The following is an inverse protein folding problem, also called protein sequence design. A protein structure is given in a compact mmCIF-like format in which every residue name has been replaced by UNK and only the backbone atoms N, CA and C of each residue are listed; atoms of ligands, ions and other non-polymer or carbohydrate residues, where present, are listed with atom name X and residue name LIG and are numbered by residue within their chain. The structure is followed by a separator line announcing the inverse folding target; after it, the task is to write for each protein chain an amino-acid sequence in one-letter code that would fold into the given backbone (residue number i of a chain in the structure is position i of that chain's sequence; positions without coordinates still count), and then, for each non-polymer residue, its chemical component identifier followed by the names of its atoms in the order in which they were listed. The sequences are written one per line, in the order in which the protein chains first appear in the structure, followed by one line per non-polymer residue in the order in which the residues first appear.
data_IF_513325421726
#
_entry.id   IF_513325421726
#
_cell.length_a   1.000
_cell.length_b   1.000
_cell.length_c   1.000
_cell.angle_alpha   90.00
_cell.angle_beta   90.00
_cell.angle_gamma   90.00
#
_symmetry.space_group_name_H-M   'P 1'
#
loop_
_entity.id
_entity.type
_entity.pdbx_description
1 polymer ?
#
# COMPACT_ATOMS: atom_id res chain seq x y z
N UNK A 1 -16.66 -31.79 -6.55
CA UNK A 1 -17.47 -30.65 -7.85
C UNK A 1 -16.48 -31.08 -8.89
N UNK A 2 -16.85 -30.49 -9.86
CA UNK A 2 -16.18 -30.10 -11.18
C UNK A 2 -15.59 -29.21 -11.34
N UNK A 3 -13.95 -28.94 -11.53
CA UNK A 3 -12.91 -28.11 -10.81
C UNK A 3 -13.57 -27.19 -12.94
N UNK A 4 -13.73 -25.91 -12.58
CA UNK A 4 -13.22 -24.94 -13.92
C UNK A 4 -11.91 -24.07 -13.69
N UNK A 5 -11.47 -23.76 -14.55
CA UNK A 5 -10.61 -22.64 -14.47
C UNK A 5 -10.90 -21.17 -15.69
N UNK A 6 -10.91 -20.19 -15.24
CA UNK A 6 -11.13 -19.09 -16.26
C UNK A 6 -10.21 -17.89 -16.21
N UNK A 7 -10.20 -17.35 -17.58
CA UNK A 7 -9.19 -16.17 -17.66
C UNK A 7 -9.57 -14.91 -18.13
N UNK A 8 -9.58 -13.76 -17.03
CA UNK A 8 -10.11 -12.39 -17.77
C UNK A 8 -8.95 -11.54 -17.77
N UNK A 9 -9.49 -10.55 -19.07
CA UNK A 9 -8.19 -10.00 -18.89
C UNK A 9 -8.84 -8.63 -18.24
N UNK A 10 -8.00 -7.48 -17.63
CA UNK A 10 -8.20 -6.56 -16.46
C UNK A 10 -7.58 -5.57 -16.88
N UNK A 11 -7.87 -3.96 -16.91
CA UNK A 11 -7.25 -3.02 -16.59
C UNK A 11 -6.34 -2.89 -15.16
N UNK A 12 -5.72 -2.25 -14.54
CA UNK A 12 -4.95 -1.99 -13.37
C UNK A 12 -6.09 -1.51 -12.22
N UNK A 13 -7.04 -1.13 -12.53
CA UNK A 13 -7.89 -0.44 -11.64
C UNK A 13 -8.79 -1.60 -10.82
N UNK A 14 -9.01 -2.77 -11.17
CA UNK A 14 -9.48 -4.16 -10.96
C UNK A 14 -8.45 -4.31 -9.79
N UNK A 15 -6.87 -4.33 -9.54
CA UNK A 15 -5.88 -4.32 -8.94
C UNK A 15 -6.32 -4.00 -7.32
N UNK A 16 -6.70 -2.43 -7.16
CA UNK A 16 -6.39 -1.67 -6.22
C UNK A 16 -7.54 -0.84 -6.00
N UNK A 17 -8.77 -0.37 -6.85
CA UNK A 17 -9.87 0.40 -6.74
C UNK A 17 -10.61 0.27 -5.91
N UNK A 18 -10.95 0.88 -5.14
CA UNK A 18 -11.83 0.84 -3.90
C UNK A 18 -11.06 0.43 -2.27
N UNK A 19 -11.72 1.40 -1.35
CA UNK A 19 -10.76 1.41 0.00
C UNK A 19 -11.10 0.41 1.07
N UNK A 20 -10.87 0.28 2.19
CA UNK A 20 -11.19 -0.75 3.35
C UNK A 20 -12.60 -0.74 3.09
N UNK A 21 -13.30 -1.95 3.07
CA UNK A 21 -14.72 -1.91 3.69
C UNK A 21 -15.74 -1.57 1.89
N UNK A 22 -15.45 -1.09 0.84
CA UNK A 22 -16.32 -0.22 -0.14
C UNK A 22 -16.06 -1.74 -1.12
N UNK A 23 -16.76 -1.84 -2.55
CA UNK A 23 -17.50 -3.13 -3.11
C UNK A 23 -16.17 -3.77 -3.73
N UNK A 24 -15.51 -3.03 -4.77
CA UNK A 24 -14.66 -3.47 -5.53
C UNK A 24 -13.23 -4.01 -4.81
N UNK A 25 -12.96 -3.35 -3.21
CA UNK A 25 -11.96 -4.06 -2.35
C UNK A 25 -12.46 -5.17 -1.49
N UNK A 26 -14.21 -5.45 -1.24
CA UNK A 26 -14.53 -6.27 -1.12
C UNK A 26 -14.75 -7.81 -1.50
N UNK A 27 -15.09 -7.36 -3.15
CA UNK A 27 -14.92 -8.57 -4.31
C UNK A 27 -13.70 -9.09 -4.29
N UNK A 28 -12.52 -8.43 -4.42
CA UNK A 28 -11.26 -8.59 -4.28
C UNK A 28 -11.10 -9.50 -3.08
N UNK A 29 -11.25 -9.61 -1.97
CA UNK A 29 -11.39 -10.08 -0.58
C UNK A 29 -12.16 -11.82 -1.00
N UNK A 30 -13.56 -11.33 -1.18
CA UNK A 30 -13.66 -12.40 -1.79
C UNK A 30 -13.38 -13.95 -2.27
N UNK A 31 -12.96 -13.48 -3.63
CA UNK A 31 -11.91 -14.17 -4.70
C UNK A 31 -10.84 -14.32 -3.78
N UNK A 32 -10.20 -13.58 -3.27
CA UNK A 32 -8.99 -14.11 -1.91
C UNK A 32 -9.13 -15.06 -1.36
N UNK A 33 -9.98 -14.71 -0.11
CA UNK A 33 -10.30 -15.44 0.91
C UNK A 33 -10.66 -16.52 1.04
N UNK A 34 -11.80 -16.63 -0.61
CA UNK A 34 -11.71 -18.21 -0.61
C UNK A 34 -11.33 -19.08 -2.10
N UNK A 35 -9.82 -18.41 -1.70
CA UNK A 35 -9.06 -19.08 -2.50
C UNK A 35 -8.82 -19.70 -4.26
N UNK A 36 -9.63 -18.61 -4.22
CA UNK A 36 -10.13 -18.76 -6.38
C UNK A 36 -9.35 -18.21 -7.42
N UNK A 37 -8.21 -17.07 -6.42
CA UNK A 37 -7.42 -16.42 -7.33
C UNK A 37 -6.15 -17.02 -7.58
N UNK A 38 -5.68 -17.74 -8.57
CA UNK A 38 -4.53 -18.70 -9.04
C UNK A 38 -3.27 -17.99 -9.23
N UNK A 39 -3.18 -17.15 -10.21
CA UNK A 39 -2.28 -16.13 -10.77
C UNK A 39 -3.34 -14.95 -11.51
N UNK A 40 -1.86 -13.89 -11.42
CA UNK A 40 -2.41 -12.74 -12.27
C UNK A 40 -0.83 -12.51 -13.06
N UNK A 41 -0.98 -12.30 -14.08
CA UNK A 41 -0.28 -11.73 -15.32
C UNK A 41 -0.15 -10.71 -15.79
N UNK A 42 0.96 -9.48 -15.28
CA UNK A 42 0.73 -8.23 -16.07
C UNK A 42 1.42 -8.52 -17.16
N UNK A 43 0.83 -7.71 -18.52
CA UNK A 43 1.12 -7.79 -19.53
C UNK A 43 1.66 -6.23 -20.14
N UNK A 44 2.73 -6.41 -21.44
CA UNK A 44 2.76 -5.31 -21.91
C UNK A 44 2.11 -4.29 -22.13
N UNK A 45 2.50 -2.84 -21.93
CA UNK A 45 1.65 -1.79 -22.31
C UNK A 45 1.67 -1.45 -23.39
N UNK A 46 0.72 -0.95 -24.01
CA UNK A 46 0.48 -0.86 -25.70
C UNK A 46 0.28 -1.98 -26.30
N UNK A 47 -0.37 -3.07 -25.71
CA UNK A 47 -0.17 -4.22 -26.43
C UNK A 47 -2.18 -4.22 -27.40
N UNK A 48 -3.22 -3.43 -27.11
CA UNK A 48 -4.04 -2.82 -27.90
C UNK A 48 -4.49 -1.79 -28.12
N UNK A 49 -5.33 -1.94 -28.81
CA UNK A 49 -5.60 -0.80 -30.36
C UNK A 49 -6.47 0.69 -30.17
N UNK A 50 -6.95 0.87 -29.10
CA UNK A 50 -8.07 1.61 -28.17
C UNK A 50 -7.11 1.98 -26.99
N UNK A 51 -6.31 1.41 -26.60
CA UNK A 51 -5.50 1.51 -24.87
C UNK A 51 -3.99 1.67 -25.17
N UNK A 52 -3.56 2.07 -24.09
CA UNK A 52 -2.08 2.35 -23.80
C UNK A 52 -1.62 1.78 -22.44
N UNK A 53 -2.67 1.57 -21.56
CA UNK A 53 -2.81 1.18 -20.22
C UNK A 53 -2.18 -0.47 -19.92
N UNK A 54 -1.65 -0.22 -18.55
CA UNK A 54 -1.23 -1.35 -18.23
C UNK A 54 -2.53 -2.86 -17.97
N UNK A 55 -2.52 -3.50 -18.80
CA UNK A 55 -3.58 -4.86 -18.76
C UNK A 55 -3.43 -5.63 -17.94
N UNK A 56 -3.81 -6.70 -17.42
CA UNK A 56 -3.63 -7.89 -16.50
C UNK A 56 -4.57 -8.83 -16.94
N UNK A 57 -3.49 -10.32 -16.60
CA UNK A 57 -4.89 -11.47 -16.69
C UNK A 57 -4.96 -12.05 -15.33
N UNK A 58 -5.99 -11.83 -15.22
CA UNK A 58 -6.32 -12.98 -14.04
C UNK A 58 -6.87 -14.41 -14.33
N UNK A 59 -6.24 -15.31 -13.38
CA UNK A 59 -6.62 -16.66 -13.60
C UNK A 59 -7.04 -17.06 -12.31
N UNK A 60 -8.27 -17.39 -12.53
CA UNK A 60 -9.02 -17.98 -11.39
C UNK A 60 -9.54 -19.78 -11.25
N UNK A 61 -9.32 -19.89 -10.06
CA UNK A 61 -10.04 -21.97 -10.15
C UNK A 61 -10.95 -21.94 -9.08
N UNK A 62 -11.90 -22.97 -9.18
CA UNK A 62 -11.97 -22.71 -7.69
C UNK A 62 -11.81 -25.07 -7.53
N UNK A 63 -10.56 -25.16 -8.02
CA UNK A 63 -9.88 -26.01 -7.83
C UNK A 63 -8.19 -26.33 -7.86
N UNK A 64 -7.51 -25.26 -7.27
CA UNK A 64 -6.42 -25.45 -7.07
C UNK A 64 -5.64 -26.55 -6.82
N UNK A 65 -4.18 -27.08 -7.09
CA UNK A 65 -3.82 -28.37 -6.97
C UNK A 65 -2.95 -27.73 -5.21
N UNK A 66 -2.50 -28.92 -4.98
CA UNK A 66 -2.61 -29.18 -3.67
C UNK A 66 -1.44 -28.16 -2.90
N UNK A 67 -0.51 -27.86 -4.00
CA UNK A 67 1.27 -27.19 -3.89
C UNK A 67 0.65 -25.72 -4.08
N UNK A 68 -0.42 -25.29 -4.84
CA UNK A 68 -1.04 -23.92 -4.82
C UNK A 68 -2.44 -23.10 -3.59
N UNK A 69 -2.53 -24.65 -3.07
CA UNK A 69 -3.69 -24.18 -2.13
C UNK A 69 -2.86 -22.74 -1.27
N UNK A 70 -4.13 -21.55 -1.15
CA UNK A 70 -4.20 -20.73 -0.27
C UNK A 70 -2.79 -19.97 -0.56
N UNK A 71 -1.94 -20.00 -1.78
CA UNK A 71 -0.96 -19.11 -2.46
C UNK A 71 -1.71 -18.38 -3.97
N UNK A 72 -1.17 -17.21 -4.44
CA UNK A 72 -1.37 -16.54 -5.71
C UNK A 72 0.34 -16.59 -6.49
N UNK A 73 0.26 -16.53 -7.29
CA UNK A 73 1.45 -16.12 -8.25
C UNK A 73 1.27 -14.93 -9.03
N UNK A 74 2.14 -13.64 -8.92
CA UNK A 74 2.40 -12.77 -9.75
C UNK A 74 3.00 -12.98 -10.79
N UNK A 75 2.81 -12.91 -12.03
CA UNK A 75 3.59 -12.92 -13.30
C UNK A 75 4.05 -11.28 -13.93
N UNK A 76 5.02 -10.69 -13.97
CA UNK A 76 5.49 -9.85 -14.48
C UNK A 76 6.09 -10.01 -15.95
N UNK A 77 5.04 -10.12 -17.13
CA UNK A 77 5.02 -10.08 -18.03
C UNK A 77 5.53 -9.20 -19.21
N UNK A 78 5.86 -7.72 -18.58
CA UNK A 78 5.53 -6.30 -19.54
C UNK A 78 6.88 -6.28 -20.09
N UNK A 79 8.06 -6.88 -20.20
CA UNK A 79 8.86 -6.80 -20.96
C UNK A 79 9.10 -8.12 -21.99
N UNK A 80 8.23 -8.87 -22.18
CA UNK A 80 8.08 -9.66 -22.84
C UNK A 80 6.86 -9.30 -24.15
N UNK A 81 7.97 -8.99 -25.20
CA UNK A 81 7.42 -8.54 -26.56
C UNK A 81 7.92 -8.28 -27.97
N UNK A 82 7.32 -8.73 -28.81
CA UNK A 82 8.07 -7.82 -29.91
C UNK A 82 7.18 -6.41 -30.32
N UNK A 83 8.03 -5.92 -31.16
CA UNK A 83 7.73 -4.40 -31.52
C UNK A 83 7.14 -4.58 -32.63
N UNK A 84 5.62 -3.89 -33.26
CA UNK A 84 5.16 -4.05 -34.36
C UNK A 84 5.68 -3.09 -35.07
N UNK A 85 5.97 -3.95 -36.75
CA UNK A 85 6.38 -3.22 -37.95
C UNK A 85 5.84 -1.65 -38.10
N UNK A 86 5.00 -1.50 -38.06
CA UNK A 86 3.66 -0.16 -38.20
C UNK A 86 2.45 -0.40 -36.99
N UNK A 87 2.86 1.05 -36.16
CA UNK A 87 1.67 0.91 -35.66
C UNK A 87 0.36 0.97 -35.77
N UNK A 88 -0.94 0.22 -34.79
CA UNK A 88 -1.85 0.48 -35.09
C UNK A 88 -2.98 0.97 -34.15
N UNK A 89 -2.55 2.17 -34.42
CA UNK A 89 -3.17 2.75 -32.99
C UNK A 89 -2.47 2.98 -31.70
N UNK A 90 -3.09 3.04 -30.89
CA UNK A 90 -2.09 2.65 -29.85
C UNK A 90 -1.09 1.76 -29.56
N UNK A 91 -1.88 0.70 -30.68
CA UNK A 91 -0.76 -0.80 -30.05
C UNK A 91 0.22 -0.61 -30.92
N UNK A 92 1.30 -0.77 -30.01
CA UNK A 92 2.82 -0.85 -30.84
C UNK A 92 3.59 -2.03 -30.46
N UNK A 93 2.51 -3.51 -29.77
CA UNK A 93 3.65 -4.40 -29.43
C UNK A 93 2.59 -5.87 -29.69
N UNK A 94 3.35 -6.42 -29.93
CA UNK A 94 2.54 -7.96 -29.70
C UNK A 94 3.18 -9.18 -28.56
N UNK A 95 2.87 -10.28 -28.24
CA UNK A 95 3.08 -11.18 -27.67
C UNK A 95 3.63 -12.16 -29.14
N UNK A 96 4.78 -12.75 -29.26
CA UNK A 96 5.05 -13.96 -30.05
C UNK A 96 4.81 -14.87 -29.83
N UNK A 97 4.45 -15.95 -30.21
CA UNK A 97 4.10 -17.46 -29.96
C UNK A 97 4.91 -17.93 -28.66
N UNK A 98 6.66 -17.81 -28.83
CA UNK A 98 7.54 -17.90 -27.53
C UNK A 98 7.32 -17.09 -27.01
N UNK A 99 6.92 -16.02 -26.74
CA UNK A 99 6.60 -14.92 -24.97
C UNK A 99 5.03 -15.56 -24.90
N UNK A 100 4.26 -16.14 -25.68
CA UNK A 100 3.37 -16.58 -24.84
C UNK A 100 3.26 -18.09 -24.37
N UNK A 101 4.06 -18.46 -25.07
CA UNK A 101 4.76 -20.12 -24.40
C UNK A 101 5.60 -20.14 -22.85
N UNK A 102 6.66 -18.95 -23.16
CA UNK A 102 7.38 -18.55 -21.72
C UNK A 102 6.35 -17.87 -20.58
N UNK A 103 4.68 -17.46 -20.57
CA UNK A 103 4.40 -17.20 -19.64
C UNK A 103 3.50 -18.06 -19.38
N UNK A 104 3.13 -19.16 -20.07
CA UNK A 104 2.29 -20.28 -19.72
C UNK A 104 3.18 -21.57 -19.15
N UNK A 105 4.75 -21.41 -19.15
CA UNK A 105 6.04 -22.54 -18.88
C UNK A 105 5.68 -21.53 -17.59
N UNK A 106 5.76 -20.37 -17.24
CA UNK A 106 6.39 -19.51 -15.87
C UNK A 106 5.14 -19.80 -14.74
N UNK A 107 3.71 -19.64 -15.74
CA UNK A 107 2.63 -19.83 -14.41
C UNK A 107 2.53 -21.69 -14.02
N UNK A 108 2.66 -22.55 -15.60
CA UNK A 108 3.05 -23.88 -15.41
C UNK A 108 3.89 -24.76 -14.08
N UNK A 109 5.19 -23.76 -13.68
CA UNK A 109 6.50 -24.41 -13.09
C UNK A 109 6.02 -24.12 -11.73
N UNK A 110 5.67 -22.79 -11.60
CA UNK A 110 5.02 -21.67 -10.07
C UNK A 110 6.67 -22.54 -9.60
N UNK A 111 7.25 -21.09 -9.78
CA UNK A 111 8.22 -21.31 -8.91
C UNK A 111 8.47 -19.77 -8.62
N UNK A 112 9.57 -19.18 -8.15
CA UNK A 112 9.78 -18.18 -7.59
C UNK A 112 11.37 -17.59 -8.43
N UNK A 113 11.12 -16.37 -9.07
CA UNK A 113 11.69 -15.66 -10.18
C UNK A 113 11.75 -14.47 -10.04
N UNK A 114 13.31 -14.01 -10.90
CA UNK A 114 12.53 -12.13 -10.82
C UNK A 114 10.80 -11.66 -11.56
N UNK A 115 10.59 -12.77 -12.79
CA UNK A 115 9.28 -11.94 -12.84
C UNK A 115 8.06 -13.48 -12.68
N UNK A 116 8.19 -13.86 -11.23
CA UNK A 116 7.36 -14.69 -10.85
C UNK A 116 7.49 -14.93 -9.57
N UNK A 117 6.32 -14.35 -8.73
CA UNK A 117 6.50 -14.37 -7.22
C UNK A 117 5.16 -15.02 -6.82
N UNK A 118 5.59 -15.51 -5.54
CA UNK A 118 4.20 -16.31 -4.59
C UNK A 118 4.27 -16.14 -3.56
N UNK A 119 2.72 -16.02 -3.30
CA UNK A 119 2.32 -15.11 -1.93
C UNK A 119 1.16 -15.76 -1.46
N UNK A 120 1.30 -15.93 -0.40
CA UNK A 120 0.56 -16.22 0.91
C UNK A 120 -0.92 -15.34 0.27
N UNK A 121 -2.22 -16.01 0.56
CA UNK A 121 -3.48 -15.16 0.31
C UNK A 121 -3.60 -13.83 1.01
N UNK A 122 -2.82 -13.84 2.11
CA UNK A 122 -2.73 -13.16 3.49
C UNK A 122 -2.12 -11.75 2.67
N UNK A 123 -1.06 -11.95 1.93
CA UNK A 123 0.03 -10.67 1.18
C UNK A 123 -1.24 -9.75 0.89
N UNK A 124 -2.33 -9.81 0.27
CA UNK A 124 -2.94 -8.85 -0.40
C UNK A 124 -3.68 -8.26 0.40
N UNK A 125 -3.90 -8.35 2.32
CA UNK A 125 -5.08 -8.13 3.21
C UNK A 125 -4.54 -6.67 4.09
N UNK A 126 -4.98 -5.74 4.28
CA UNK A 126 -4.46 -5.07 5.29
C UNK A 126 -5.06 -4.54 5.72
N UNK A 127 -5.39 -4.29 7.11
CA UNK A 127 -6.37 -3.48 7.97
C UNK A 127 -5.98 -1.95 7.97
N UNK A 128 -7.11 -0.92 7.59
CA UNK A 128 -7.11 0.41 7.34
C UNK A 128 -7.59 0.50 9.25
N UNK A 129 -7.09 1.73 9.84
CA UNK A 129 -7.10 1.38 11.16
C UNK A 129 -6.93 3.50 10.95
N UNK A 130 -8.01 4.08 11.53
CA UNK A 130 -7.77 4.92 12.45
C UNK A 130 -7.14 5.63 13.72
N UNK A 131 -6.28 6.26 13.18
CA UNK A 131 -5.01 6.73 14.39
C UNK A 131 -5.34 8.32 15.11
N UNK A 132 -5.70 8.29 16.36
CA UNK A 132 -6.25 9.61 17.05
C UNK A 132 -5.23 10.01 17.76
N UNK A 133 -4.94 11.66 17.51
CA UNK A 133 -4.37 12.04 18.69
C UNK A 133 -4.69 13.24 19.73
N UNK A 134 -4.59 13.79 20.77
CA UNK A 134 -5.36 14.36 21.26
C UNK A 134 -5.14 15.73 21.39
N UNK A 135 -6.62 16.37 20.90
CA UNK A 135 -6.73 18.17 21.03
C UNK A 135 -5.77 18.49 21.66
N UNK A 136 -5.08 19.75 21.59
CA UNK A 136 -4.20 20.48 22.44
C UNK A 136 -4.08 21.92 22.05
N UNK A 137 -4.52 23.15 23.06
CA UNK A 137 -5.11 24.10 23.05
C UNK A 137 -4.54 25.16 24.47
N UNK A 138 -3.73 25.99 23.82
CA UNK A 138 -3.00 26.84 25.20
C UNK A 138 -4.25 27.71 26.11
N UNK A 139 -3.67 27.89 27.48
CA UNK A 139 -4.10 28.10 28.29
C UNK A 139 -5.51 27.59 28.89
N UNK A 140 -5.62 26.31 28.31
CA UNK A 140 -6.56 25.58 29.33
C UNK A 140 -6.34 24.84 30.76
N UNK A 141 -6.92 24.27 31.64
CA UNK A 141 -6.90 23.59 32.40
C UNK A 141 -6.68 22.00 31.93
N UNK A 142 -5.47 21.55 32.58
CA UNK A 142 -5.58 20.32 32.12
C UNK A 142 -5.82 19.14 32.65
N UNK A 143 -6.47 19.91 34.03
CA UNK A 143 -6.79 18.72 35.10
C UNK A 143 -8.69 19.09 35.31
N UNK A 144 -8.91 19.76 34.19
CA UNK A 144 -10.66 19.86 34.03
C UNK A 144 -11.50 19.06 32.76
N UNK A 145 -12.17 18.38 32.87
CA UNK A 145 -13.07 18.00 31.97
C UNK A 145 -14.18 19.18 31.03
N UNK A 146 -14.05 18.82 30.08
CA UNK A 146 -14.75 19.81 28.60
C UNK A 146 -15.86 19.67 28.45
N UNK A 147 -17.06 19.95 28.36
CA UNK A 147 -18.19 19.50 27.93
C UNK A 147 -18.06 19.99 26.12
N UNK A 148 -19.05 18.85 25.70
CA UNK A 148 -18.69 19.05 23.56
C UNK A 148 -19.15 20.66 23.40
N UNK A 149 -20.03 21.39 24.30
CA UNK A 149 -20.21 22.44 23.83
C UNK A 149 -19.01 23.77 24.24
N UNK A 150 -18.25 23.57 25.53
CA UNK A 150 -17.05 24.17 25.26
C UNK A 150 -16.05 23.65 24.34
N UNK A 151 -15.69 22.55 24.49
CA UNK A 151 -15.00 21.98 23.15
C UNK A 151 -14.70 23.02 21.80
N UNK A 152 -16.06 22.65 22.19
CA UNK A 152 -16.61 23.54 20.33
C UNK A 152 -16.17 25.15 20.32
N UNK A 153 -16.54 25.62 21.72
CA UNK A 153 -16.42 27.30 21.47
C UNK A 153 -14.30 27.22 21.76
N UNK A 154 -13.85 26.43 22.29
CA UNK A 154 -12.29 26.51 22.55
C UNK A 154 -11.67 26.03 21.25
N UNK A 155 -12.25 25.55 20.58
CA UNK A 155 -11.92 25.40 18.83
C UNK A 155 -11.75 26.43 18.14
N UNK A 156 -12.81 27.53 18.50
CA UNK A 156 -13.04 28.39 17.91
C UNK A 156 -12.19 29.72 18.13
N UNK A 157 -11.58 29.58 19.28
CA UNK A 157 -11.45 30.91 20.88
C UNK A 157 -10.09 30.50 20.74
N UNK A 158 -9.42 29.47 21.02
CA UNK A 158 -8.02 29.14 21.97
C UNK A 158 -7.17 28.93 20.51
N UNK A 159 -5.75 28.88 20.30
CA UNK A 159 -4.79 28.78 19.95
C UNK A 159 -4.51 26.82 19.71
N UNK A 160 -4.23 26.24 18.89
CA UNK A 160 -3.67 25.06 18.85
C UNK A 160 -2.47 25.13 19.11
N UNK A 161 -1.57 24.43 19.96
CA UNK A 161 -0.05 23.95 19.80
C UNK A 161 0.12 22.58 20.35
N UNK A 162 1.54 22.14 20.14
CA UNK A 162 1.80 20.88 20.13
C UNK A 162 2.47 20.75 21.39
N UNK A 163 2.87 21.68 22.17
CA UNK A 163 3.54 22.03 23.05
C UNK A 163 2.26 21.83 24.71
N UNK A 164 1.26 22.31 24.02
CA UNK A 164 -0.06 22.77 24.89
C UNK A 164 -0.64 21.87 25.08
N UNK A 165 -1.37 21.68 26.93
CA UNK A 165 -1.75 20.76 27.33
C UNK A 165 -3.38 19.84 26.75
N UNK A 166 -3.31 18.99 26.50
CA UNK A 166 -4.46 17.86 26.16
C UNK A 166 -5.74 18.55 26.81
N UNK A 167 -6.73 18.35 25.87
CA UNK A 167 -7.90 18.52 25.72
C UNK A 167 -9.19 17.00 26.56
N UNK A 168 -9.16 17.21 28.33
CA UNK A 168 -9.91 15.89 28.49
C UNK A 168 -11.41 16.15 28.44
N UNK A 169 -11.70 14.75 27.57
CA UNK A 169 -12.82 14.60 27.02
C UNK A 169 -13.98 14.44 28.82
N UNK A 170 -13.21 13.24 29.15
CA UNK A 170 -13.97 12.26 30.38
C UNK A 170 -13.10 11.89 31.32
N UNK A 171 -13.23 11.94 32.67
CA UNK A 171 -12.32 11.58 33.86
C UNK A 171 -13.14 10.26 34.11
N UNK A 172 -12.97 8.76 34.67
CA UNK A 172 -13.19 7.53 34.99
C UNK A 172 -13.51 7.84 36.31
N UNK A 173 -14.12 6.34 36.52
CA UNK A 173 -13.74 6.47 38.18
C UNK A 173 -12.91 5.57 38.69
N UNK A 174 -12.33 5.73 39.74
CA UNK A 174 -11.01 5.55 40.58
C UNK A 174 -11.21 3.50 40.09
N UNK A 175 -10.03 2.61 39.46
CA UNK A 175 -10.51 1.41 39.47
C UNK A 175 -10.19 0.95 38.03
N UNK A 176 -11.00 1.98 37.19
CA UNK A 176 -10.69 1.46 35.82
C UNK A 176 -9.24 1.31 35.23
N UNK A 177 -9.06 0.09 34.24
CA UNK A 177 -7.88 0.18 34.08
C UNK A 177 -7.54 0.86 32.95
N UNK A 178 -6.18 1.52 32.83
CA UNK A 178 -5.52 2.32 31.79
C UNK A 178 -5.38 1.09 30.47
N UNK A 179 -5.34 2.01 29.00
CA UNK A 179 -5.45 1.23 27.87
C UNK A 179 -5.05 2.43 26.93
N UNK A 180 -3.98 2.83 27.27
CA UNK A 180 -3.22 4.25 26.44
C UNK A 180 -3.32 3.65 24.63
N UNK A 181 -3.76 2.66 24.08
CA UNK A 181 -3.51 2.10 22.79
C UNK A 181 -4.89 2.60 22.45
N UNK A 182 -5.71 2.51 23.05
CA UNK A 182 -7.25 2.41 22.97
C UNK A 182 -8.13 3.83 23.68
N UNK A 183 -7.16 4.91 23.89
CA UNK A 183 -7.64 6.39 24.66
C UNK A 183 -7.63 6.18 25.60
N UNK A 184 -6.99 5.60 26.65
CA UNK A 184 -7.52 5.08 27.94
C UNK A 184 -5.95 5.73 28.83
N UNK A 185 -5.88 6.83 29.04
CA UNK A 185 -4.67 7.54 29.55
C UNK A 185 -4.60 7.50 30.86
N UNK A 186 -3.82 7.12 31.80
CA UNK A 186 -3.50 7.33 33.19
C UNK A 186 -2.57 8.89 32.93
N UNK A 187 -3.39 9.55 34.17
CA UNK A 187 -2.76 10.70 34.61
C UNK A 187 -3.11 11.18 35.96
N UNK A 188 -2.78 12.37 36.63
CA UNK A 188 -2.82 12.43 37.82
C UNK A 188 -3.58 13.93 37.73
N UNK A 189 -4.91 13.87 38.30
CA UNK A 189 -5.84 14.72 38.38
C UNK A 189 -5.92 15.18 40.26
N UNK A 190 -5.46 16.72 40.30
CA UNK A 190 -5.95 17.07 41.71
C UNK A 190 -4.80 16.22 42.80
N UNK A 191 -3.84 15.60 42.12
CA UNK A 191 -2.79 14.67 43.31
C UNK A 191 -3.34 13.41 43.24
N UNK A 192 -4.61 13.18 42.50
CA UNK A 192 -5.14 11.35 42.23
C UNK A 192 -4.36 11.00 40.95
N UNK A 193 -4.59 9.39 41.17
CA UNK A 193 -4.21 8.58 39.58
C UNK A 193 -5.26 8.85 39.29
N UNK A 194 -5.63 8.94 37.96
CA UNK A 194 -7.16 8.63 37.34
C UNK A 194 -6.85 8.40 35.88
N UNK A 195 -8.03 7.89 35.47
CA UNK A 195 -7.67 7.60 33.99
C UNK A 195 -8.41 8.56 32.95
N UNK A 196 -8.05 8.76 31.88
CA UNK A 196 -8.82 9.83 31.17
C UNK A 196 -9.19 9.59 29.32
N UNK A 197 -9.97 10.12 28.91
CA UNK A 197 -10.40 9.90 27.51
C UNK A 197 -9.69 11.19 27.18
N UNK A 198 -9.12 11.81 25.93
CA UNK A 198 -8.79 13.18 25.30
C UNK A 198 -10.13 13.00 24.27
N UNK A 199 -10.12 14.44 23.90
CA UNK A 199 -10.82 14.78 22.84
C UNK A 199 -9.87 14.36 21.56
N UNK A 200 -10.37 14.01 20.79
CA UNK A 200 -9.54 13.57 19.36
C UNK A 200 -9.21 15.00 18.48
N UNK A 201 -7.93 15.49 18.00
CA UNK A 201 -8.17 16.41 17.23
C UNK A 201 -8.47 15.88 15.49
N UNK A 202 -9.49 16.19 15.24
CA UNK A 202 -9.62 15.60 13.69
C UNK A 202 -8.57 16.42 12.58
N UNK A 203 -8.00 17.41 12.71
CA UNK A 203 -7.01 17.62 11.66
C UNK A 203 -5.36 16.86 12.19
N UNK A 204 -5.23 16.02 13.37
CA UNK A 204 -4.30 15.25 13.16
C UNK A 204 -4.37 14.09 12.86
N UNK A 205 -6.01 13.54 12.51
CA UNK A 205 -6.39 12.37 12.83
C UNK A 205 -5.59 11.51 11.30
N UNK A 206 -5.32 10.74 11.59
CA UNK A 206 -4.63 9.62 10.47
C UNK A 206 -5.10 8.54 10.31
N UNK A 207 -4.52 8.20 8.91
CA UNK A 207 -5.63 6.26 8.65
C UNK A 207 -4.15 5.60 8.70
N UNK A 208 -3.99 4.72 9.17
CA UNK A 208 -2.68 3.52 8.71
C UNK A 208 -3.52 2.57 8.13
N UNK A 209 -2.71 1.75 6.87
CA UNK A 209 -2.51 0.47 6.57
C UNK A 209 -1.88 -0.20 7.18
N UNK A 210 -1.90 -1.17 7.82
CA UNK A 210 -1.40 -2.62 8.37
C UNK A 210 -1.26 -3.95 7.91
N UNK A 211 -0.40 -3.88 7.13
CA UNK A 211 -0.68 -5.44 6.43
C UNK A 211 -0.90 -6.48 7.45
N UNK A 212 -1.78 -7.49 6.80
CA UNK A 212 -1.91 -8.63 7.47
C UNK A 212 -0.82 -9.64 7.93
N UNK A 213 0.47 -9.33 7.26
CA UNK A 213 2.03 -9.95 7.01
C UNK A 213 2.65 -9.22 8.84
N UNK A 214 1.83 -8.24 9.12
CA UNK A 214 2.13 -8.04 10.71
C UNK A 214 2.09 -9.06 11.29
N UNK A 215 0.70 -10.02 11.06
CA UNK A 215 0.76 -11.58 11.88
C UNK A 215 2.02 -12.06 11.06
N UNK A 216 2.61 -12.77 12.11
CA UNK A 216 3.30 -14.09 11.79
C UNK A 216 2.50 -15.41 11.09
N UNK A 217 1.54 -15.57 11.88
CA UNK A 217 0.97 -16.33 11.51
C UNK A 217 0.01 -16.43 9.86
N UNK A 218 0.08 -15.53 9.45
CA UNK A 218 0.02 -14.69 8.01
C UNK A 218 0.92 -15.29 7.01
N UNK A 219 1.70 -15.45 7.37
CA UNK A 219 2.87 -16.01 6.39
C UNK A 219 2.66 -17.46 5.95
N UNK A 220 1.84 -18.24 6.58
CA UNK A 220 0.99 -19.61 6.33
C UNK A 220 0.75 -19.51 5.51
N UNK A 221 0.52 -20.24 4.27
CA UNK A 221 -0.40 -20.08 2.95
C UNK A 221 -2.06 -20.50 3.68
N UNK A 222 -3.13 -20.13 3.30
CA UNK A 222 -4.34 -20.28 3.13
C UNK A 222 -4.55 -20.11 4.70
N UNK A 223 -3.64 -19.44 5.26
CA UNK A 223 -4.05 -18.73 6.72
C UNK A 223 -4.58 -17.25 6.55
N UNK A 224 -5.65 -16.89 7.24
CA UNK A 224 -6.56 -15.73 7.33
C UNK A 224 -6.23 -15.13 8.72
N UNK A 225 -6.38 -13.98 9.48
CA UNK A 225 -6.26 -13.22 10.80
C UNK A 225 -7.44 -13.86 11.10
N UNK A 226 -7.58 -14.09 12.63
CA UNK A 226 -8.25 -13.75 13.70
C UNK A 226 -8.11 -12.48 14.12
N UNK A 227 -9.32 -12.17 15.05
CA UNK A 227 -9.47 -11.04 15.23
C UNK A 227 -8.48 -11.08 16.63
N UNK A 228 -8.07 -11.45 17.19
CA UNK A 228 -6.83 -11.71 18.44
C UNK A 228 -5.65 -11.18 17.44
N UNK A 229 -4.81 -11.88 16.26
CA UNK A 229 -4.02 -11.26 15.48
C UNK A 229 -3.80 -10.35 15.08
N UNK A 230 -5.44 -9.67 14.51
CA UNK A 230 -5.77 -8.53 14.14
C UNK A 230 -5.23 -7.25 14.98
N UNK A 231 -5.66 -7.12 16.45
CA UNK A 231 -5.59 -6.40 17.59
C UNK A 231 -3.73 -6.79 17.74
N UNK A 232 -3.64 -7.94 17.89
CA UNK A 232 -2.03 -8.07 18.11
C UNK A 232 -0.83 -7.23 17.18
N UNK A 233 -1.54 -7.11 16.06
CA UNK A 233 -0.12 -6.93 15.03
C UNK A 233 -0.63 -5.38 14.85
N UNK A 234 -1.88 -4.79 14.89
CA UNK A 234 -1.77 -3.56 15.23
C UNK A 234 -1.44 -2.75 16.30
N UNK A 235 -1.65 -3.36 17.64
CA UNK A 235 -0.71 -2.88 18.62
C UNK A 235 0.53 -2.71 18.54
N UNK A 236 1.18 -3.73 17.91
CA UNK A 236 2.98 -3.66 17.36
C UNK A 236 3.15 -3.29 16.52
N UNK A 237 2.41 -2.86 15.72
CA UNK A 237 2.43 -1.43 14.43
C UNK A 237 2.57 -0.28 15.15
N UNK A 238 1.15 0.01 15.82
CA UNK A 238 1.28 1.27 16.36
C UNK A 238 2.50 1.60 17.30
N UNK A 239 3.18 0.63 18.09
CA UNK A 239 4.36 1.10 19.10
C UNK A 239 5.69 0.79 18.19
N UNK A 240 6.03 0.60 16.91
CA UNK A 240 7.13 0.28 16.23
C UNK A 240 6.45 2.07 15.42
N UNK A 241 5.85 2.39 14.86
CA UNK A 241 5.83 3.11 13.58
C UNK A 241 4.78 4.44 14.20
N UNK A 242 4.22 4.33 15.07
CA UNK A 242 3.65 5.39 15.24
C UNK A 242 3.89 6.37 16.20
N UNK A 243 4.36 5.58 17.87
CA UNK A 243 4.44 5.82 19.04
C UNK A 243 5.75 6.70 19.57
N UNK A 244 6.73 6.02 18.43
CA UNK A 244 8.18 7.01 18.83
C UNK A 244 8.17 8.00 18.17
N UNK A 245 7.11 8.69 17.84
CA UNK A 245 6.97 9.92 17.13
C UNK A 245 5.84 10.41 17.48
N UNK A 246 4.64 10.08 17.97
CA UNK A 246 3.45 10.49 18.93
C UNK A 246 2.92 9.75 20.26
N UNK A 247 3.71 9.93 21.00
CA UNK A 247 4.06 9.32 22.06
C UNK A 247 1.93 8.60 22.77
N UNK A 248 1.35 9.80 22.68
CA UNK A 248 -0.18 10.11 23.46
C UNK A 248 -1.29 9.42 22.44
N UNK A 249 -0.84 9.04 20.91
CA UNK A 249 -1.59 8.42 19.60
C UNK A 249 -2.29 7.25 20.41
N UNK A 250 -3.45 6.91 19.86
CA UNK A 250 -4.17 5.68 19.88
C UNK A 250 -5.10 5.53 18.99
N UNK A 251 -5.42 4.30 18.60
CA UNK A 251 -6.62 4.24 17.34
C UNK A 251 -7.92 3.73 18.25
N UNK A 252 -8.80 4.09 16.68
CA UNK A 252 -10.56 3.62 17.68
C UNK A 252 -10.35 2.10 16.76
N UNK A 253 -10.96 1.38 17.57
CA UNK A 253 -11.46 0.11 17.41
C UNK A 253 -12.37 -0.30 16.21
N UNK A 254 -13.06 0.77 16.42
CA UNK A 254 -14.57 0.53 15.75
C UNK A 254 -14.01 1.02 14.48
N UNK A 255 -13.06 1.42 14.27
CA UNK A 255 -12.69 2.23 12.40
C UNK A 255 -11.92 1.01 11.75
N UNK A 256 -11.71 -0.23 12.55
CA UNK A 256 -10.96 -0.76 11.43
C UNK A 256 -11.75 -1.51 10.95
N UNK A 257 -11.16 -1.63 9.46
CA UNK A 257 -11.87 -1.68 8.02
C UNK A 257 -10.68 -2.98 7.30
N UNK A 258 -11.22 -3.82 7.05
CA UNK A 258 -10.28 -4.64 6.24
C UNK A 258 -10.51 -4.41 4.42
N UNK A 259 -9.43 -4.32 3.91
CA UNK A 259 -9.03 -3.82 2.25
C UNK A 259 -7.69 -4.69 1.84
N UNK A 260 -8.42 -5.28 0.61
CA UNK A 260 -7.16 -6.13 -0.47
C UNK A 260 -6.90 -5.08 -1.72
N UNK A 261 -5.51 -5.46 -1.54
CA UNK A 261 -4.57 -4.76 -2.71
C UNK A 261 -3.80 -5.51 -3.52
N UNK A 262 -3.34 -5.55 -4.60
CA UNK A 262 -2.85 -6.19 -5.40
C UNK A 262 -1.62 -5.09 -5.61
N UNK A 263 -0.49 -4.82 -5.29
CA UNK A 263 0.41 -3.75 -5.68
C UNK A 263 1.45 -4.68 -6.61
N UNK A 264 1.43 -4.72 -7.91
CA UNK A 264 2.47 -5.30 -9.02
C UNK A 264 3.70 -4.26 -8.89
N UNK A 265 3.52 -2.94 -8.59
CA UNK A 265 4.60 -1.99 -8.26
C UNK A 265 5.61 -2.41 -6.96
N UNK A 266 4.94 -2.40 -5.89
CA UNK A 266 4.78 -2.91 -4.24
C UNK A 266 6.67 -4.11 -5.08
N UNK A 267 5.72 -5.36 -5.83
CA UNK A 267 6.94 -6.46 -6.05
C UNK A 267 7.52 -6.44 -7.23
N UNK A 268 7.36 -5.88 -7.89
CA UNK A 268 8.21 -5.93 -9.35
C UNK A 268 9.06 -4.26 -9.71
N UNK A 269 9.04 -3.68 -9.25
CA UNK A 269 9.62 -2.20 -9.32
C UNK A 269 11.11 -2.41 -8.71
N UNK A 270 11.81 -2.52 -9.32
CA UNK A 270 13.71 -2.38 -9.19
C UNK A 270 14.19 -0.93 -9.01
N UNK A 271 14.19 0.38 -7.96
CA UNK A 271 14.18 1.04 -8.08
C UNK A 271 15.87 1.81 -9.08
N UNK A 272 15.60 1.95 -10.10
CA UNK A 272 16.85 2.37 -11.00
C UNK A 272 17.99 3.08 -10.09
N UNK A 273 19.16 1.97 -9.79
CA UNK A 273 20.10 3.42 -9.22
C UNK A 273 20.74 4.46 -9.91
N UNK A 274 20.35 5.54 -9.11
CA UNK A 274 20.73 7.02 -9.94
C UNK A 274 21.89 6.71 -10.70
N UNK A 275 22.37 7.27 -11.56
CA UNK A 275 23.80 7.32 -12.03
C UNK A 275 24.66 8.78 -11.45
N UNK A 276 25.49 7.58 -11.35
CA UNK A 276 26.80 8.70 -10.07
C UNK A 276 27.13 9.97 -10.74
N UNK A 277 27.73 10.80 -10.20
CA UNK A 277 28.01 12.33 -10.65
C UNK A 277 28.89 12.11 -11.58
N UNK A 278 29.93 11.63 -11.33
CA UNK A 278 30.81 11.01 -12.45
C UNK A 278 30.53 10.51 -13.79
N UNK A 279 29.49 9.64 -14.27
CA UNK A 279 29.29 9.04 -14.94
C UNK A 279 28.41 10.23 -15.68
N UNK A 280 27.59 11.21 -14.75
CA UNK A 280 26.94 12.44 -15.42
C UNK A 280 27.47 12.99 -16.34
N UNK A 281 29.00 13.87 -15.80
CA UNK A 281 29.56 14.73 -16.43
C UNK A 281 30.32 13.89 -16.76
N UNK A 282 30.95 12.32 -17.24
CA UNK A 282 31.33 11.85 -18.77
C UNK A 282 30.67 11.73 -19.63
N UNK A 283 29.02 11.86 -19.29
CA UNK A 283 28.43 11.65 -20.37
C UNK A 283 28.59 13.24 -21.09
N UNK A 284 28.07 14.36 -20.14
CA UNK A 284 28.20 15.41 -20.19
C UNK A 284 29.10 15.92 -21.24
N UNK A 285 30.40 15.86 -20.95
CA UNK A 285 31.76 15.24 -21.32
C UNK A 285 32.10 15.25 -23.08
N UNK A 286 31.40 13.99 -23.28
CA UNK A 286 31.41 13.15 -24.58
C UNK A 286 30.73 13.89 -25.40
N UNK A 287 29.28 13.80 -25.09
CA UNK A 287 28.21 14.52 -25.60
C UNK A 287 28.94 16.38 -26.44
N UNK A 288 29.45 17.00 -25.23
CA UNK A 288 30.12 18.06 -25.38
C UNK A 288 31.14 18.24 -26.92
N UNK A 289 32.07 17.29 -26.78
CA UNK A 289 33.08 16.74 -27.47
C UNK A 289 32.37 16.80 -29.52
N UNK A 290 31.28 15.50 -28.90
CA UNK A 290 30.56 15.27 -30.19
C UNK A 290 30.08 16.48 -30.57
N UNK A 291 28.71 17.54 -30.25
CA UNK A 291 28.93 18.73 -30.53
C UNK A 291 29.90 19.25 -31.34
N UNK A 292 30.98 19.41 -30.61
CA UNK A 292 32.30 20.58 -31.09
C UNK A 292 32.95 19.88 -32.38
N UNK A 293 32.75 18.19 -32.27
CA UNK A 293 33.28 17.53 -33.62
C UNK A 293 32.21 17.90 -35.21
N UNK A 294 31.07 18.04 -34.51
CA UNK A 294 29.95 18.43 -35.76
C UNK A 294 29.99 19.65 -36.28
N UNK A 295 30.38 20.63 -35.42
CA UNK A 295 30.84 21.97 -35.83
C UNK A 295 31.68 22.33 -36.49
N UNK A 296 32.97 21.51 -36.46
CA UNK A 296 34.24 21.29 -37.24
C UNK A 296 33.97 21.15 -38.41
N UNK A 297 33.60 19.92 -38.43
CA UNK A 297 32.85 19.23 -39.79
C UNK A 297 32.04 20.33 -40.44
N UNK A 298 31.06 20.98 -40.09
CA UNK A 298 30.07 22.11 -40.66
C UNK A 298 30.82 23.63 -41.02
N UNK A 299 32.22 23.83 -40.11
CA UNK A 299 32.86 24.77 -40.80
C UNK A 299 34.08 25.01 -41.89
N UNK A 300 34.28 23.39 -41.31
CA UNK A 300 35.32 22.91 -42.47
C UNK A 300 34.64 23.01 -44.06
N UNK A 301 33.23 22.02 -44.25
CA UNK A 301 32.22 22.44 -45.57
C UNK A 301 32.15 23.40 -45.89
N UNK A 302 31.96 24.93 -44.96
CA UNK A 302 32.31 26.21 -45.15
C UNK A 302 33.27 26.80 -45.84
N UNK A 303 34.73 26.38 -45.40
CA UNK A 303 35.68 26.98 -46.36
C UNK A 303 36.66 25.96 -47.66
N UNK A 304 35.44 24.89 -47.76
CA UNK A 304 36.08 24.24 -48.85
C UNK A 304 35.30 24.74 -50.37
N UNK A 305 34.03 25.69 -50.18
CA UNK A 305 33.56 26.27 -51.43
C UNK A 305 34.50 27.87 -51.83
#
# INVERSE_FOLDING_TARGET
PLGSRIAEVHNGSSLFTGDAGQGESNIRRWIIENDWLEAIVALPLNMFYNTGIATYVWVLTNRKPEHRKGRVQLIDATQWYKPLRKNLGKKNCELSEEDIRRIVDTFLKFEETEQSKIFPNAAFGYWKVTVERPLRLKGIDPERVYTPKEIKALRETVERADDAPPVIKKIHKPGTAPDPLRGLFEVTIHGKRRVVEYEPDTELRESEQIPFLECPACHAPGYLPSPDDQRTAIETFLRREVLPYAPDAWYDPASVKIGYEISFNRYFYKPKALRTLEEIRADLLAVEKEAEGLLAQIINFEKGQ
#
